data_IF_789329153162
#
_entry.id   IF_789329153162
#
_cell.length_a   1.000
_cell.length_b   1.000
_cell.length_c   1.000
_cell.angle_alpha   90.00
_cell.angle_beta   90.00
_cell.angle_gamma   90.00
#
_symmetry.space_group_name_H-M   'P 1'
#
loop_
_entity.id
_entity.type
_entity.pdbx_description
1 polymer ?
#
# COMPACT_ATOMS: atom_id res chain seq x y z
N UNK A 1 -7.49 -12.34 -6.04
CA UNK A 1 -7.00 -11.85 -7.18
C UNK A 1 -5.79 -12.19 -7.31
N UNK A 2 -5.32 -12.33 -8.62
CA UNK A 2 -3.77 -12.67 -8.94
C UNK A 2 -3.38 -11.81 -10.27
N UNK A 3 -2.36 -10.34 -9.58
CA UNK A 3 -1.96 -9.54 -10.45
C UNK A 3 -0.16 -10.06 -10.79
N UNK A 4 0.17 -9.47 -12.15
CA UNK A 4 1.35 -9.15 -12.45
C UNK A 4 2.44 -8.61 -11.97
N UNK A 5 3.62 -8.78 -11.42
CA UNK A 5 4.47 -7.63 -11.08
C UNK A 5 5.12 -7.06 -12.06
N UNK A 6 5.16 -5.88 -12.52
CA UNK A 6 5.27 -5.46 -13.61
C UNK A 6 7.38 -4.38 -13.31
N UNK A 7 7.94 -4.34 -13.85
CA UNK A 7 9.34 -3.48 -14.60
C UNK A 7 9.58 -2.38 -15.19
N UNK A 8 9.65 -1.28 -14.02
CA UNK A 8 10.00 0.13 -14.44
C UNK A 8 11.07 -0.18 -15.47
N UNK A 9 11.20 1.29 -16.13
CA UNK A 9 13.13 1.35 -16.91
C UNK A 9 13.76 1.51 -15.86
N UNK A 10 13.46 1.93 -14.31
CA UNK A 10 14.68 2.13 -13.63
C UNK A 10 15.67 0.23 -12.70
N UNK A 11 14.56 -0.42 -13.58
CA UNK A 11 14.42 -1.86 -13.17
C UNK A 11 13.63 -2.23 -11.74
N UNK A 12 12.91 -1.39 -10.85
CA UNK A 12 12.43 -1.84 -9.87
C UNK A 12 11.11 -2.07 -10.62
N UNK A 13 11.10 -3.06 -9.11
CA UNK A 13 9.21 -3.98 -9.54
C UNK A 13 8.16 -3.38 -8.98
N UNK A 14 7.38 -3.01 -9.62
CA UNK A 14 5.85 -2.73 -8.91
C UNK A 14 5.30 -3.61 -9.48
N UNK A 15 3.73 -3.22 -8.46
CA UNK A 15 2.28 -3.73 -8.28
C UNK A 15 1.57 -2.48 -9.05
N UNK A 16 0.86 -2.54 -9.93
CA UNK A 16 -0.47 -1.75 -10.72
C UNK A 16 -1.70 -2.50 -10.13
N UNK A 17 -2.01 -1.52 -8.71
CA UNK A 17 -3.46 -1.41 -8.33
C UNK A 17 -4.38 -1.28 -9.82
N UNK A 18 -5.54 -2.67 -9.82
CA UNK A 18 -6.08 -2.44 -10.63
C UNK A 18 -7.91 -1.48 -9.81
N UNK A 19 -8.18 -0.83 -11.03
CA UNK A 19 -8.77 0.21 -11.02
C UNK A 19 -10.27 0.23 -10.36
N UNK A 20 -10.42 -1.26 -10.01
CA UNK A 20 -11.79 -1.69 -9.21
C UNK A 20 -11.72 -1.47 -7.64
N UNK A 21 -10.14 -1.56 -7.19
CA UNK A 21 -9.93 -1.69 -5.95
C UNK A 21 -9.32 0.12 -5.43
N UNK A 22 -8.57 0.53 -6.48
CA UNK A 22 -8.59 2.23 -6.28
C UNK A 22 -9.72 2.66 -5.75
N UNK A 23 -11.00 2.24 -6.80
CA UNK A 23 -12.48 2.69 -6.28
C UNK A 23 -12.90 1.93 -5.24
N UNK A 24 -12.43 1.01 -4.66
CA UNK A 24 -13.41 -0.08 -3.40
C UNK A 24 -12.44 0.57 -2.44
N UNK A 25 -11.53 0.81 -2.35
CA UNK A 25 -10.56 1.27 -1.27
C UNK A 25 -10.21 2.77 -0.95
N UNK A 26 -10.82 3.32 -2.03
CA UNK A 26 -10.77 4.77 -2.29
C UNK A 26 -9.71 5.44 -2.11
N UNK A 27 -8.58 4.59 -2.80
CA UNK A 27 -7.06 5.22 -2.94
C UNK A 27 -7.41 6.29 -3.92
N UNK A 28 -6.38 7.47 -4.46
CA UNK A 28 -5.64 7.98 -4.93
C UNK A 28 -4.82 8.22 -5.10
N UNK A 29 -4.16 9.10 -6.51
CA UNK A 29 -3.01 9.18 -6.43
C UNK A 29 -2.39 10.37 -5.27
N UNK A 30 -1.43 9.94 -4.79
CA UNK A 30 -0.91 10.40 -3.64
C UNK A 30 -0.90 10.38 -2.71
N UNK A 31 -1.93 9.36 -2.32
CA UNK A 31 -2.23 9.13 -0.94
C UNK A 31 -1.31 8.19 -0.30
N UNK A 32 -0.86 8.05 1.12
CA UNK A 32 -0.35 7.00 1.77
C UNK A 32 -0.44 6.30 2.25
N UNK A 33 0.20 5.09 1.92
CA UNK A 33 0.16 3.75 2.07
C UNK A 33 1.24 3.47 2.89
N UNK A 34 0.94 2.08 4.18
CA UNK A 34 1.86 1.07 4.94
C UNK A 34 1.92 0.30 4.19
N UNK A 35 2.85 -0.48 4.51
CA UNK A 35 3.38 -2.05 4.03
C UNK A 35 3.62 -2.32 5.67
N UNK A 36 2.71 -3.38 5.92
CA UNK A 36 2.81 -4.11 7.41
C UNK A 36 3.31 -5.38 7.12
N UNK A 37 4.50 -5.82 7.44
CA UNK A 37 4.81 -7.69 7.66
C UNK A 37 3.92 -8.52 8.36
N UNK A 38 3.00 -9.76 7.90
CA UNK A 38 2.37 -9.68 9.08
C UNK A 38 3.19 -11.14 9.54
N UNK A 39 4.58 -11.11 9.03
CA UNK A 39 5.41 -12.77 9.75
C UNK A 39 4.86 -14.05 9.11
N UNK A 40 4.10 -14.01 8.44
CA UNK A 40 3.54 -15.36 7.56
C UNK A 40 3.89 -15.55 6.36
N UNK A 41 4.68 -14.45 5.80
CA UNK A 41 4.61 -14.34 4.05
C UNK A 41 3.72 -13.54 3.31
N UNK A 42 2.85 -12.90 4.11
CA UNK A 42 1.93 -12.10 3.64
C UNK A 42 2.33 -10.28 4.07
N UNK A 43 1.59 -9.53 3.19
CA UNK A 43 2.02 -8.18 3.53
C UNK A 43 0.65 -7.72 3.16
N UNK A 44 0.20 -6.70 4.60
CA UNK A 44 -1.25 -5.93 4.02
C UNK A 44 -0.30 -4.71 3.64
N UNK A 45 -0.94 -4.16 3.27
CA UNK A 45 -1.06 -2.63 2.64
C UNK A 45 -2.81 -1.50 2.83
N UNK A 46 -1.98 -0.63 3.57
CA UNK A 46 -3.25 -0.16 4.59
C UNK A 46 -3.09 1.17 3.95
N UNK A 47 -3.83 2.12 3.92
CA UNK A 47 -3.90 3.40 3.98
C UNK A 47 -3.84 4.34 5.13
N UNK A 48 -2.57 5.21 4.85
CA UNK A 48 -2.32 6.09 6.45
C UNK A 48 -3.88 6.91 6.50
N UNK A 49 -4.70 6.70 7.34
CA UNK A 49 -5.38 8.04 7.70
C UNK A 49 -4.62 9.07 8.77
N UNK A 50 -5.36 10.25 8.39
CA UNK A 50 -4.30 11.63 9.21
C UNK A 50 -4.91 11.39 10.60
N UNK A 51 -5.49 10.42 11.11
CA UNK A 51 -6.11 10.11 12.58
C UNK A 51 -4.79 9.06 13.02
N UNK A 52 -4.13 8.53 11.99
CA UNK A 52 -3.38 7.26 13.08
C UNK A 52 -1.86 8.11 13.69
N UNK A 53 -1.65 9.14 13.16
CA UNK A 53 -0.41 9.73 13.56
C UNK A 53 -0.12 10.04 14.78
N UNK A 54 -0.77 10.10 15.92
CA UNK A 54 -1.20 10.50 16.97
C UNK A 54 -1.05 9.34 18.51
N UNK A 55 -0.64 8.34 17.42
CA UNK A 55 -0.59 6.73 18.75
C UNK A 55 1.10 6.32 19.10
N UNK A 56 1.68 7.24 18.63
CA UNK A 56 3.41 6.98 19.11
C UNK A 56 3.74 8.25 19.47
N UNK A 57 3.23 8.66 20.74
CA UNK A 57 4.52 9.60 21.80
C UNK A 57 5.40 8.37 22.51
N UNK A 58 6.52 8.32 22.01
CA UNK A 58 7.53 7.65 22.75
C UNK A 58 7.95 8.55 24.22
N UNK A 59 7.91 7.66 25.14
CA UNK A 59 8.50 8.06 26.32
C UNK A 59 9.78 7.41 26.99
#
# INVERSE_FOLDING_TARGET
MQVKLEENNDGEIFLRIPSIYEQELQWNEGDLIEWIDNKNGSWTLQKISSLDKNSTTET
#
